data_IF_296235422279
#
_entry.id   IF_296235422279
#
_cell.length_a   1.000
_cell.length_b   1.000
_cell.length_c   1.000
_cell.angle_alpha   90.00
_cell.angle_beta   90.00
_cell.angle_gamma   90.00
#
_symmetry.space_group_name_H-M   'P 1'
#
loop_
_entity.id
_entity.type
_entity.pdbx_description
1 polymer ?
#
# COMPACT_ATOMS: atom_id res chain seq x y z
N UNK A 1 -4.18 -9.78 -22.34
CA UNK A 1 -3.78 -8.70 -21.56
C UNK A 1 -4.34 -8.02 -20.87
N UNK A 2 -4.95 -8.81 -20.20
CA UNK A 2 -5.71 -8.29 -19.27
C UNK A 2 -5.28 -8.00 -17.73
N UNK A 3 -4.73 -9.04 -16.95
CA UNK A 3 -4.98 -9.45 -15.88
C UNK A 3 -3.80 -8.54 -14.90
N UNK A 4 -2.29 -8.05 -15.43
CA UNK A 4 -2.12 -7.39 -14.65
C UNK A 4 -2.62 -6.09 -14.34
N UNK A 5 -2.96 -5.28 -14.99
CA UNK A 5 -3.79 -4.08 -15.08
C UNK A 5 -4.74 -3.94 -14.18
N UNK A 6 -6.16 -4.59 -13.90
CA UNK A 6 -6.46 -5.02 -13.08
C UNK A 6 -5.43 -5.30 -11.42
N UNK A 7 -4.91 -6.14 -11.52
CA UNK A 7 -4.39 -6.08 -10.22
C UNK A 7 -3.54 -4.92 -9.56
N UNK A 8 -3.10 -4.19 -10.26
CA UNK A 8 -2.21 -2.99 -9.95
C UNK A 8 -3.34 -2.35 -9.37
N UNK A 9 -4.61 -1.78 -10.16
CA UNK A 9 -5.71 -1.26 -9.85
C UNK A 9 -6.10 -1.42 -8.50
N UNK A 10 -6.32 -2.64 -8.45
CA UNK A 10 -7.06 -3.30 -6.87
C UNK A 10 -6.05 -2.66 -6.34
N UNK A 11 -4.50 -3.11 -6.24
CA UNK A 11 -3.61 -2.88 -4.88
C UNK A 11 -3.78 -0.93 -4.82
N UNK A 12 -3.91 -0.43 -5.67
CA UNK A 12 -3.78 1.14 -5.59
C UNK A 12 -5.01 1.74 -5.10
N UNK A 13 -6.23 1.02 -5.12
CA UNK A 13 -7.25 0.76 -4.63
C UNK A 13 -7.12 0.63 -2.90
N UNK A 14 -6.96 -0.34 -2.48
CA UNK A 14 -6.71 -0.76 -1.52
C UNK A 14 -5.47 0.01 -0.57
N UNK A 15 -4.59 0.11 -1.25
CA UNK A 15 -3.59 1.43 -0.81
C UNK A 15 -4.55 2.60 -0.09
N UNK A 16 -5.02 3.29 -0.90
CA UNK A 16 -5.89 4.83 -0.97
C UNK A 16 -7.13 4.33 0.08
N UNK A 17 -7.72 3.48 0.72
CA UNK A 17 -8.72 2.73 1.10
C UNK A 17 -7.93 2.52 2.33
N UNK A 18 -6.58 2.18 2.80
CA UNK A 18 -6.44 1.93 3.95
C UNK A 18 -5.60 3.19 4.55
N UNK A 19 -5.03 4.30 3.74
CA UNK A 19 -4.23 5.35 3.89
C UNK A 19 -5.50 5.97 4.63
N UNK A 20 -6.74 6.26 4.33
CA UNK A 20 -8.07 6.82 4.76
C UNK A 20 -8.07 6.53 6.06
N UNK A 21 -8.66 4.82 6.53
CA UNK A 21 -8.92 4.39 7.23
C UNK A 21 -7.11 4.65 8.73
N UNK A 22 -6.37 4.83 7.89
CA UNK A 22 -5.08 5.03 8.92
C UNK A 22 -5.33 6.07 9.54
N UNK A 23 -5.67 7.72 8.86
CA UNK A 23 -5.56 8.92 8.86
C UNK A 23 -6.88 9.26 10.08
N UNK A 24 -8.01 8.31 9.86
CA UNK A 24 -8.63 8.53 10.63
C UNK A 24 -8.74 8.09 12.27
N UNK A 25 -8.33 6.88 11.93
CA UNK A 25 -7.95 6.06 13.35
C UNK A 25 -6.86 7.02 13.90
N UNK A 26 -5.59 7.69 13.46
CA UNK A 26 -4.93 8.47 13.83
C UNK A 26 -5.23 9.81 14.48
N UNK A 27 -6.41 9.97 14.11
CA UNK A 27 -7.25 11.36 14.20
C UNK A 27 -7.93 10.70 15.76
N UNK A 28 -8.58 10.01 15.52
CA UNK A 28 -10.09 9.38 16.13
C UNK A 28 -9.02 8.69 17.85
N UNK A 29 -8.38 8.29 17.75
CA UNK A 29 -7.60 6.81 18.29
C UNK A 29 -6.34 7.76 19.05
N UNK A 30 -5.76 7.94 18.29
CA UNK A 30 -4.30 8.59 18.13
C UNK A 30 -3.12 7.46 17.58
N UNK A 31 -2.08 7.94 17.42
CA UNK A 31 -1.04 7.13 16.51
C UNK A 31 -0.10 6.16 17.03
N UNK A 32 -0.32 6.21 18.71
CA UNK A 32 0.04 5.02 19.24
C UNK A 32 -1.27 3.65 19.52
N UNK A 33 -2.39 4.01 19.07
CA UNK A 33 -3.53 3.14 19.20
C UNK A 33 -3.21 1.84 18.65
N UNK A 34 -3.38 0.60 19.75
CA UNK A 34 -2.83 -0.54 18.75
C UNK A 34 -4.08 -0.80 17.23
N UNK A 35 -5.01 -0.06 16.92
CA UNK A 35 -5.44 -0.34 15.89
C UNK A 35 -4.90 0.94 14.62
N UNK A 36 -4.59 2.06 15.05
CA UNK A 36 -3.93 2.46 14.39
C UNK A 36 -2.45 2.08 13.84
N UNK A 37 -1.81 1.74 14.92
CA UNK A 37 -0.23 0.73 14.78
C UNK A 37 -0.52 -0.65 13.37
N UNK A 38 -1.90 -0.94 13.55
CA UNK A 38 -2.22 -2.61 12.88
C UNK A 38 -2.49 -2.02 11.65
N UNK A 39 -3.46 -1.26 11.26
CA UNK A 39 -3.86 -0.32 10.14
C UNK A 39 -2.45 -0.15 9.00
N UNK A 40 -1.06 0.67 10.14
CA UNK A 40 0.11 1.37 9.25
C UNK A 40 0.87 0.16 9.19
N UNK A 41 0.96 -0.97 10.01
CA UNK A 41 1.75 -2.62 8.98
C UNK A 41 0.84 -3.34 8.01
N UNK A 42 -0.66 -3.28 7.86
CA UNK A 42 -1.13 -3.46 6.81
C UNK A 42 -1.14 -2.58 5.78
N UNK A 43 -0.36 -1.35 5.57
CA UNK A 43 -0.62 -0.36 4.54
C UNK A 43 0.85 -0.86 4.20
N UNK A 44 1.65 -0.57 4.89
CA UNK A 44 3.25 -0.89 4.39
C UNK A 44 3.30 -2.74 3.91
N UNK A 45 2.81 -3.81 3.97
CA UNK A 45 2.57 -4.79 3.77
C UNK A 45 2.19 -4.37 1.76
N UNK A 46 1.19 -3.49 1.74
CA UNK A 46 0.35 -2.91 0.58
C UNK A 46 1.21 -2.18 -0.33
N UNK A 47 2.05 -1.34 0.51
CA UNK A 47 3.08 -0.58 -0.45
C UNK A 47 4.37 -1.25 -0.92
N UNK A 48 4.74 -2.15 0.16
CA UNK A 48 5.69 -3.10 -0.24
C UNK A 48 5.03 -3.51 -1.27
N UNK A 49 4.57 -4.43 -1.90
CA UNK A 49 3.36 -5.33 -2.50
C UNK A 49 3.74 -4.18 -4.00
N UNK A 50 3.38 -3.11 -3.96
CA UNK A 50 3.09 -2.49 -4.95
C UNK A 50 4.72 -2.09 -5.86
N UNK A 51 5.42 -2.00 -4.10
CA UNK A 51 7.18 -1.16 -4.41
C UNK A 51 7.50 -2.66 -5.56
N UNK A 52 7.23 -3.74 -5.47
CA UNK A 52 7.97 -4.52 -5.95
C UNK A 52 7.07 -4.72 -7.30
N UNK A 53 5.97 -5.06 -7.60
CA UNK A 53 5.51 -4.93 -8.67
C UNK A 53 5.95 -3.66 -10.02
N UNK A 54 6.57 -2.69 -9.21
CA UNK A 54 7.29 -1.56 -10.06
C UNK A 54 8.80 -1.67 -10.15
N UNK A 55 9.62 -2.47 -8.90
CA UNK A 55 11.07 -2.69 -9.47
C UNK A 55 10.83 -3.50 -10.49
N UNK A 56 10.07 -5.05 -10.05
CA UNK A 56 10.53 -5.88 -11.32
C UNK A 56 10.60 -5.41 -12.70
N UNK A 57 10.75 -3.96 -12.79
CA UNK A 57 10.30 -3.01 -14.49
C UNK A 57 11.79 -2.49 -14.80
N UNK A 58 13.06 -1.96 -13.59
CA UNK A 58 13.76 -1.31 -13.70
C UNK A 58 14.89 -1.93 -13.93
N UNK A 59 15.44 -3.20 -13.66
CA UNK A 59 16.68 -3.75 -13.83
C UNK A 59 17.48 -3.99 -14.83
N UNK A 60 16.60 -4.00 -15.94
CA UNK A 60 17.17 -3.69 -17.42
C UNK A 60 17.84 -2.33 -18.17
N UNK A 61 18.61 -1.54 -17.56
CA UNK A 61 19.25 -0.62 -17.51
C UNK A 61 20.17 0.32 -16.36
N UNK A 62 21.09 -0.61 -16.57
CA UNK A 62 22.55 0.72 -15.69
C UNK A 62 23.86 -0.50 -16.54
N UNK A 63 23.90 -0.60 -17.48
CA UNK A 63 25.57 -0.99 -18.30
C UNK A 63 25.97 0.21 -17.94
#
# INVERSE_FOLDING_TARGET
MSGNFSRKTNLLNSIERLRAELIQSGIEKGLTHPSTIDLSQQLDILLNEYKEMMTTVDYSLNT
#
